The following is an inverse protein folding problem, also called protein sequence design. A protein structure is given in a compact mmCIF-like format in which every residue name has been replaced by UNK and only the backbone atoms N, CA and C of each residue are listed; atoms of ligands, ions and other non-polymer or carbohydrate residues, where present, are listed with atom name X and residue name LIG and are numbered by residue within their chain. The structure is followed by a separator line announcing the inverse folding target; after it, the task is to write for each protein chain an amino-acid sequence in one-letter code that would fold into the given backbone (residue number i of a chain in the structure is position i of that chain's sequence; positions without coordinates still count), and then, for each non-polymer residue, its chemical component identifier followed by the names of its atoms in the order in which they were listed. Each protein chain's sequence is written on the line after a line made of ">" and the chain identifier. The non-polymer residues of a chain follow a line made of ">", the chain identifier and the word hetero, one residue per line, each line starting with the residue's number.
data_IF_193381980478
#
_entry.id   IF_193381980478
#
_cell.length_a   1.000
_cell.length_b   1.000
_cell.length_c   1.000
_cell.angle_alpha   90.00
_cell.angle_beta   90.00
_cell.angle_gamma   90.00
#
_symmetry.space_group_name_H-M   'P 1'
#
loop_
_entity.id
_entity.type
_entity.pdbx_description
1 polymer ?
#
# COMPACT_ATOMS: atom_id res chain seq x y z
N UNK A 1 15.03 25.00 -13.51
CA UNK A 1 14.40 24.79 -12.37
C UNK A 1 14.14 22.92 -11.98
N UNK A 2 14.63 22.69 -11.15
CA UNK A 2 13.91 21.14 -10.84
C UNK A 2 12.27 21.51 -9.92
N UNK A 3 11.81 20.99 -11.26
CA UNK A 3 10.31 20.48 -10.43
C UNK A 3 10.44 19.85 -9.15
N UNK A 4 9.91 19.87 -7.77
CA UNK A 4 9.18 19.78 -6.68
C UNK A 4 7.92 18.61 -7.26
N UNK A 5 8.48 17.06 -6.87
CA UNK A 5 7.52 16.76 -7.27
C UNK A 5 6.68 16.91 -6.18
N UNK A 6 5.53 17.85 -6.26
CA UNK A 6 4.44 18.06 -5.22
C UNK A 6 3.98 16.49 -5.12
N UNK A 7 4.14 15.41 -4.39
CA UNK A 7 3.56 14.30 -3.48
C UNK A 7 2.35 14.91 -3.04
N UNK A 8 1.18 15.39 -3.98
CA UNK A 8 0.12 15.22 -3.35
C UNK A 8 -0.14 14.14 -3.03
N UNK A 9 -0.41 14.13 -1.81
CA UNK A 9 -1.16 12.75 -1.15
C UNK A 9 -2.43 12.73 -1.65
N UNK A 10 -2.55 11.56 -2.82
CA UNK A 10 -4.12 11.50 -3.50
C UNK A 10 -4.60 10.28 -2.68
N UNK A 11 -5.71 10.42 -1.61
CA UNK A 11 -6.26 9.78 -0.88
C UNK A 11 -7.01 8.58 -1.27
N UNK A 12 -6.45 7.81 -2.50
CA UNK A 12 -6.79 7.12 -3.12
C UNK A 12 -5.41 5.84 -3.75
N UNK A 13 -4.18 6.34 -3.26
CA UNK A 13 -2.81 6.22 -3.75
C UNK A 13 -2.81 4.18 -3.47
N UNK A 14 -3.60 3.72 -2.40
CA UNK A 14 -3.26 2.43 -2.25
C UNK A 14 -4.79 1.75 -2.33
N UNK A 15 -5.95 2.06 -3.53
CA UNK A 15 -6.88 1.94 -3.13
C UNK A 15 -6.64 0.27 -3.51
N UNK A 16 -6.68 -0.64 -4.18
CA UNK A 16 -6.42 -1.44 -4.50
C UNK A 16 -5.95 -2.54 -3.43
N UNK A 17 -4.49 -2.16 -2.61
CA UNK A 17 -4.16 -2.62 -1.13
C UNK A 17 -6.02 -2.63 -0.07
N UNK A 18 -6.06 -1.82 0.11
CA UNK A 18 -7.55 -1.76 0.85
C UNK A 18 -8.77 -2.57 0.32
N UNK A 19 -8.64 -3.13 -0.95
CA UNK A 19 -9.94 -3.54 -1.59
C UNK A 19 -9.37 -4.60 -1.31
N UNK A 20 -8.01 -5.33 -2.26
CA UNK A 20 -7.57 -7.03 -1.44
C UNK A 20 -7.62 -7.28 -0.37
N UNK A 21 -6.81 -6.00 0.77
CA UNK A 21 -7.02 -6.45 2.42
C UNK A 21 -8.26 -6.74 2.97
N UNK A 22 -9.68 -5.72 2.56
CA UNK A 22 -10.44 -5.68 3.55
C UNK A 22 -11.63 -7.14 2.70
N UNK A 23 -11.99 -7.19 1.57
CA UNK A 23 -12.90 -7.85 0.74
C UNK A 23 -12.60 -8.90 0.67
N UNK A 24 -11.44 -9.11 -0.29
CA UNK A 24 -10.89 -10.57 -0.26
C UNK A 24 -10.32 -11.01 0.45
N UNK A 25 -8.89 -10.58 1.41
CA UNK A 25 -8.14 -11.60 2.05
C UNK A 25 -9.33 -11.45 3.55
N UNK A 26 -10.03 -10.75 3.72
CA UNK A 26 -11.09 -10.00 4.83
C UNK A 26 -9.69 -9.94 6.30
N UNK A 27 -8.86 -8.78 6.27
CA UNK A 27 -7.72 -8.58 6.95
C UNK A 27 -8.03 -7.32 7.69
N UNK A 28 -8.15 -6.97 9.19
CA UNK A 28 -8.45 -6.14 9.82
C UNK A 28 -7.29 -5.31 9.59
N UNK A 29 -6.82 -3.96 9.99
CA UNK A 29 -5.90 -2.72 10.09
C UNK A 29 -5.10 -3.30 10.83
N UNK A 30 -5.55 -3.81 11.82
CA UNK A 30 -4.10 -4.34 13.49
C UNK A 30 -3.50 -5.33 12.41
N UNK A 31 -3.64 -6.42 12.32
CA UNK A 31 -3.35 -7.29 11.55
C UNK A 31 -2.61 -6.74 10.47
N UNK A 32 -2.41 -6.33 9.68
CA UNK A 32 -1.43 -5.41 8.51
C UNK A 32 -0.48 -4.70 9.19
N UNK A 33 -0.51 -4.12 10.17
CA UNK A 33 -0.08 -3.04 11.27
C UNK A 33 0.67 -3.96 11.82
N UNK A 34 0.50 -5.09 12.60
CA UNK A 34 1.58 -6.05 12.85
C UNK A 34 2.82 -6.51 12.18
N UNK A 35 1.97 -7.09 10.81
CA UNK A 35 2.64 -7.94 10.05
C UNK A 35 3.76 -6.59 9.61
N UNK A 36 4.23 -5.22 9.44
CA UNK A 36 4.63 -4.42 8.94
C UNK A 36 5.56 -3.71 10.30
N UNK A 37 4.93 -4.00 11.55
CA UNK A 37 5.73 -3.53 12.73
C UNK A 37 5.76 -2.29 13.39
N UNK A 38 3.95 -1.51 12.55
CA UNK A 38 3.79 0.17 13.13
C UNK A 38 2.29 0.09 13.37
N UNK A 39 2.02 1.38 14.26
CA UNK A 39 0.52 1.45 14.69
C UNK A 39 -0.40 0.98 13.48
N UNK A 40 -1.86 0.65 13.91
CA UNK A 40 -2.40 0.71 13.03
C UNK A 40 -2.84 1.97 12.52
N UNK A 41 -3.02 3.16 12.82
CA UNK A 41 -2.92 4.82 12.66
C UNK A 41 -2.24 4.60 11.98
N UNK A 42 -0.66 4.41 11.93
CA UNK A 42 0.24 4.78 11.19
C UNK A 42 -0.03 4.21 9.75
N UNK A 43 -0.56 2.73 9.60
CA UNK A 43 -0.71 1.65 8.57
C UNK A 43 -1.96 2.51 7.98
N UNK A 44 -2.55 2.68 8.53
CA UNK A 44 -4.09 3.36 7.77
C UNK A 44 -3.82 4.80 7.25
N UNK A 45 -3.05 5.09 7.77
CA UNK A 45 -2.27 6.74 6.91
C UNK A 45 -1.70 6.46 5.96
N UNK A 46 -0.97 5.31 5.59
CA UNK A 46 -0.04 4.97 4.89
C UNK A 46 -1.29 4.21 3.41
N UNK A 47 -2.15 3.25 3.73
CA UNK A 47 -3.17 2.76 2.62
C UNK A 47 -3.71 4.08 2.47
N UNK A 48 -4.16 5.11 3.03
CA UNK A 48 -4.88 6.21 2.30
C UNK A 48 -3.81 7.30 1.60
N UNK A 49 -2.77 6.61 1.37
CA UNK A 49 -1.41 7.52 0.64
C UNK A 49 -1.43 9.21 1.64
N UNK A 50 -1.32 8.99 2.75
CA UNK A 50 -1.00 9.69 3.85
C UNK A 50 0.48 9.64 4.19
N UNK A 51 1.26 8.71 3.89
CA UNK A 51 2.69 8.10 4.06
C UNK A 51 2.68 6.77 2.77
N UNK A 52 4.07 6.83 2.31
CA UNK A 52 4.45 6.30 1.51
C UNK A 52 5.09 4.63 2.12
N UNK A 53 4.97 3.46 1.60
CA UNK A 53 5.47 1.97 2.49
C UNK A 53 6.50 2.02 2.03
N UNK A 54 7.42 1.98 2.60
CA UNK A 54 8.77 1.31 2.25
C UNK A 54 8.83 0.07 1.54
N UNK A 55 10.38 -0.65 0.51
CA UNK A 55 10.17 -1.70 -0.16
C UNK A 55 9.98 -3.17 0.76
N UNK A 56 10.52 -2.75 2.11
CA UNK A 56 10.17 -3.61 2.91
C UNK A 56 8.73 -4.11 4.22
N UNK A 57 8.22 -2.88 3.84
CA UNK A 57 6.69 -2.84 4.65
C UNK A 57 6.19 -3.55 3.82
N UNK A 58 5.91 -2.95 1.95
CA UNK A 58 5.53 -3.53 0.92
C UNK A 58 5.65 -5.24 0.79
N UNK A 59 6.69 -5.83 0.92
CA UNK A 59 7.03 -7.15 0.71
C UNK A 59 6.58 -7.71 2.23
N UNK A 60 6.39 -7.06 3.32
CA UNK A 60 5.64 -8.21 4.21
C UNK A 60 4.42 -8.28 4.35
N UNK A 61 3.45 -7.07 3.93
CA UNK A 61 2.47 -7.01 3.33
C UNK A 61 1.99 -8.08 1.98
N UNK A 62 2.60 -7.80 0.95
CA UNK A 62 2.57 -9.22 0.23
C UNK A 62 2.46 -10.12 0.44
N UNK A 63 3.65 -10.75 1.71
CA UNK A 63 3.44 -12.24 2.32
C UNK A 63 2.32 -12.19 3.05
N UNK A 64 1.74 -11.46 3.62
CA UNK A 64 0.76 -11.21 4.72
C UNK A 64 -0.51 -12.05 3.70
N UNK A 65 -0.79 -11.38 2.81
CA UNK A 65 -1.55 -11.40 1.81
C UNK A 65 -1.38 -12.65 0.61
N UNK A 66 -0.24 -13.28 1.07
CA UNK A 66 0.03 -14.31 0.02
C UNK A 66 0.16 -14.20 -1.23
N UNK A 67 0.00 -12.99 -2.00
CA UNK A 67 0.45 -12.34 -3.23
C UNK A 67 1.70 -11.87 -3.34
N UNK A 68 2.20 -12.09 -4.85
CA UNK A 68 2.91 -11.07 -5.62
C UNK A 68 3.29 -9.40 -5.17
N UNK A 69 3.91 -9.25 -5.10
CA UNK A 69 3.83 -7.46 -4.28
C UNK A 69 3.18 -6.73 -5.46
N UNK A 70 4.11 -7.07 -6.88
CA UNK A 70 3.48 -6.17 -8.10
C UNK A 70 1.68 -6.45 -8.14
N UNK A 71 1.17 -7.39 -7.70
CA UNK A 71 -0.24 -7.38 -7.25
C UNK A 71 -0.82 -6.72 -6.61
N UNK A 72 -0.10 -6.46 -5.77
CA UNK A 72 -0.22 -5.75 -4.02
C UNK A 72 -0.40 -4.30 -4.82
N UNK A 73 0.49 -4.00 -5.19
CA UNK A 73 1.01 -2.89 -5.40
C UNK A 73 0.98 -2.57 -7.00
N UNK A 74 0.23 -2.77 -7.96
CA UNK A 74 0.25 -2.25 -9.32
C UNK A 74 0.74 -0.84 -9.40
N UNK A 75 -0.08 0.01 -8.92
CA UNK A 75 0.87 1.35 -9.07
C UNK A 75 2.10 1.76 -9.56
N UNK A 76 2.87 1.27 -8.66
CA UNK A 76 4.32 0.92 -7.74
C UNK A 76 4.94 0.28 -8.68
N UNK A 77 4.60 -0.98 -9.47
CA UNK A 77 5.42 -2.08 -9.77
C UNK A 77 5.08 -2.20 -11.26
N UNK A 78 3.99 -1.51 -11.81
CA UNK A 78 3.30 -2.13 -13.07
C UNK A 78 3.13 -0.69 -13.33
N UNK A 79 4.27 0.15 -13.56
CA UNK A 79 3.64 1.82 -14.41
C UNK A 79 3.82 1.98 -15.98
N UNK A 80 3.47 0.50 -16.68
CA UNK A 80 3.13 0.50 -17.77
C UNK A 80 1.80 -0.51 -18.17
N UNK A 81 0.97 -0.34 -17.54
CA UNK A 81 -1.03 -0.32 -17.79
C UNK A 81 -1.05 0.68 -18.33
N UNK A 82 -0.89 1.23 -19.28
CA UNK A 82 -1.34 2.50 -20.35
C UNK A 82 -3.15 1.03 -21.10
N UNK A 83 -4.09 1.45 -21.12
CA UNK A 83 -5.21 1.59 -21.52
C UNK A 83 -5.83 2.39 -21.50
#
# INVERSE_FOLDING_TARGET
>A
MSKKLDLHSDPTQYAELLYLRKTIKKFNANDMAVAVGVSAETYLRAERGGREFTLGEAVRIANKLEMPVCDVFPKIFNSNVAF
#
